data_IF_922881564577
#
_entry.id   IF_922881564577
#
_cell.length_a   1.000
_cell.length_b   1.000
_cell.length_c   1.000
_cell.angle_alpha   90.00
_cell.angle_beta   90.00
_cell.angle_gamma   90.00
#
_symmetry.space_group_name_H-M   'P 1'
#
loop_
_entity.id
_entity.type
_entity.pdbx_description
1 polymer ?
#
# COMPACT_ATOMS: atom_id res chain seq x y z
N UNK A 1 5.46 -15.32 26.27
CA UNK A 1 5.49 -13.90 25.58
C UNK A 1 4.41 -13.57 24.69
N UNK A 2 3.47 -12.55 25.48
CA UNK A 2 2.57 -12.41 25.74
C UNK A 2 2.01 -11.41 24.31
N UNK A 3 1.05 -11.47 23.60
CA UNK A 3 0.75 -10.46 22.59
C UNK A 3 -0.62 -10.05 22.63
N UNK A 4 -0.74 -8.45 22.92
CA UNK A 4 -2.12 -7.88 23.17
C UNK A 4 -2.73 -6.99 22.34
N UNK A 5 -3.63 -7.57 21.96
CA UNK A 5 -4.23 -6.19 21.04
C UNK A 5 -5.49 -5.14 21.67
N UNK A 6 -4.91 -4.07 21.22
CA UNK A 6 -5.71 -2.94 21.72
C UNK A 6 -6.74 -2.62 21.15
N UNK A 7 -8.11 -2.61 21.34
CA UNK A 7 -9.46 -1.91 20.88
C UNK A 7 -9.39 -0.53 21.00
N UNK A 8 -9.51 0.56 20.35
CA UNK A 8 -9.95 1.68 20.61
C UNK A 8 -11.31 1.96 20.48
N UNK A 9 -12.47 2.34 20.94
CA UNK A 9 -13.65 2.87 20.78
C UNK A 9 -13.52 4.13 20.81
N UNK A 10 -13.54 5.04 20.14
CA UNK A 10 -13.80 7.17 20.19
C UNK A 10 -14.37 7.75 18.77
N UNK A 11 -15.04 8.59 19.20
CA UNK A 11 -16.02 9.15 18.56
C UNK A 11 -14.91 10.14 17.33
N UNK A 12 -13.51 10.42 17.91
CA UNK A 12 -13.21 10.91 16.73
C UNK A 12 -11.37 10.13 16.62
N UNK A 13 -10.99 10.18 15.50
CA UNK A 13 -9.61 8.65 15.24
C UNK A 13 -9.04 9.57 16.36
N UNK A 14 -8.76 8.16 17.23
CA UNK A 14 -6.92 8.40 18.09
C UNK A 14 -6.15 8.71 17.42
N UNK A 15 -5.16 9.61 18.18
CA UNK A 15 -3.85 10.04 17.88
C UNK A 15 -3.02 9.09 19.07
N UNK A 16 -1.90 8.39 18.09
CA UNK A 16 -1.50 7.78 18.89
C UNK A 16 0.03 8.23 18.38
N UNK A 17 0.89 8.81 18.91
CA UNK A 17 2.22 9.51 18.61
C UNK A 17 3.57 8.44 19.56
N UNK A 18 4.55 8.35 19.17
CA UNK A 18 5.53 6.79 19.52
C UNK A 18 5.96 8.21 20.94
N UNK A 19 6.17 7.04 21.93
CA UNK A 19 6.72 7.93 23.44
C UNK A 19 5.68 8.07 24.11
N UNK A 20 4.01 7.75 23.75
CA UNK A 20 3.09 8.25 24.88
C UNK A 20 2.59 6.96 25.81
N UNK A 21 2.57 7.30 26.33
CA UNK A 21 1.75 6.42 27.39
C UNK A 21 0.58 5.83 27.56
N UNK A 22 0.46 4.29 27.26
CA UNK A 22 -0.73 4.00 26.70
C UNK A 22 -0.74 2.52 27.43
N UNK A 23 -1.93 2.40 28.87
CA UNK A 23 -2.45 1.25 29.21
C UNK A 23 -0.88 1.04 30.60
N UNK A 24 -0.36 1.40 31.05
CA UNK A 24 0.69 1.63 31.47
C UNK A 24 2.15 0.71 30.79
N UNK A 25 1.77 1.15 29.42
CA UNK A 25 3.04 0.97 28.39
C UNK A 25 3.31 1.96 27.67
N UNK A 26 4.86 2.05 26.91
CA UNK A 26 5.02 3.25 26.50
C UNK A 26 5.03 2.61 24.55
N UNK A 27 4.31 3.24 24.16
CA UNK A 27 4.36 3.15 22.58
C UNK A 27 5.68 3.13 21.26
N UNK A 28 6.32 2.39 21.72
CA UNK A 28 7.60 1.69 20.86
C UNK A 28 8.01 1.89 19.54
N UNK A 29 6.46 1.28 18.87
CA UNK A 29 6.61 1.31 17.49
C UNK A 29 5.19 1.16 17.29
N UNK A 30 4.47 2.35 15.72
CA UNK A 30 3.35 1.73 14.99
C UNK A 30 3.95 1.15 14.15
N UNK A 31 3.01 -0.01 13.53
CA UNK A 31 3.06 -1.02 12.68
C UNK A 31 2.36 -0.60 11.82
N UNK A 32 1.59 -0.55 10.94
CA UNK A 32 0.40 -0.98 9.82
C UNK A 32 0.86 -2.23 9.82
N UNK A 33 -0.24 -3.03 9.77
CA UNK A 33 -0.55 -4.31 9.49
C UNK A 33 -0.92 -4.66 7.96
N UNK A 34 -0.89 -3.33 7.16
CA UNK A 34 -0.55 -3.36 5.62
C UNK A 34 0.96 -4.30 4.97
N UNK A 35 0.78 -5.40 3.93
CA UNK A 35 2.28 -5.62 4.24
C UNK A 35 2.93 -4.67 3.31
N UNK A 36 4.46 -4.32 3.69
CA UNK A 36 5.33 -3.87 2.77
C UNK A 36 5.81 -4.12 1.04
N UNK A 37 5.53 -5.26 1.02
CA UNK A 37 5.46 -5.70 -0.15
C UNK A 37 4.45 -6.53 -0.64
N UNK A 38 3.47 -6.48 -1.79
CA UNK A 38 2.87 -6.39 -2.29
C UNK A 38 3.03 -7.02 -3.66
N UNK A 39 2.42 -8.22 -3.90
CA UNK A 39 1.75 -8.82 -5.63
C UNK A 39 0.94 -7.95 -6.31
N UNK A 40 0.75 -8.45 -7.77
CA UNK A 40 0.30 -7.55 -8.98
C UNK A 40 -0.86 -8.18 -8.63
N UNK A 41 -1.63 -8.92 -8.28
CA UNK A 41 -3.25 -9.23 -7.43
C UNK A 41 -3.36 -8.45 -6.99
N UNK A 42 -2.98 -8.05 -5.25
CA UNK A 42 -3.28 -7.11 -4.53
C UNK A 42 -3.17 -5.82 -4.81
N UNK A 43 -2.57 -5.16 -5.58
CA UNK A 43 -2.48 -4.38 -6.41
C UNK A 43 -3.92 -4.03 -7.17
N UNK A 44 -3.85 -4.88 -8.17
CA UNK A 44 -5.41 -4.82 -9.02
C UNK A 44 -6.36 -5.09 -8.28
N UNK A 45 -6.53 -5.88 -7.30
CA UNK A 45 -7.89 -5.61 -6.09
C UNK A 45 -8.39 -4.07 -5.63
N UNK A 46 -6.68 -3.75 -5.21
CA UNK A 46 -6.89 -2.33 -4.38
C UNK A 46 -7.19 -1.05 -5.59
N UNK A 47 -6.94 -1.71 -6.81
CA UNK A 47 -6.84 -0.02 -7.76
C UNK A 47 -7.63 -0.20 -9.12
N UNK A 48 -8.66 -1.35 -8.82
CA UNK A 48 -9.10 -1.71 -10.47
C UNK A 48 -8.56 -1.61 -11.42
N UNK A 49 -7.35 -1.30 -11.21
CA UNK A 49 -6.76 -1.77 -12.74
C UNK A 49 -6.32 -3.41 -13.17
N UNK A 50 -5.79 -3.75 -14.53
CA UNK A 50 -5.84 -4.81 -14.75
C UNK A 50 -4.34 -5.45 -14.20
N UNK A 51 -3.92 -6.19 -14.23
CA UNK A 51 -2.67 -7.05 -14.01
C UNK A 51 -1.79 -6.45 -15.18
N UNK A 52 -1.94 -6.99 -15.97
CA UNK A 52 -1.64 -6.10 -17.27
C UNK A 52 -0.72 -4.40 -17.33
N UNK A 53 -1.58 -3.90 -17.29
CA UNK A 53 -1.68 -2.21 -16.74
C UNK A 53 -0.80 -2.12 -15.69
N UNK A 54 -0.73 -3.06 -14.17
CA UNK A 54 0.06 -2.66 -13.06
C UNK A 54 1.65 -3.04 -13.52
N UNK A 55 1.40 -4.34 -14.16
CA UNK A 55 3.14 -4.83 -15.11
C UNK A 55 4.30 -3.93 -15.72
N UNK A 56 3.11 -3.57 -16.50
CA UNK A 56 3.44 -2.58 -17.22
C UNK A 56 4.04 -1.16 -16.90
N UNK A 57 3.13 -0.46 -16.04
CA UNK A 57 3.09 0.58 -14.94
C UNK A 57 4.54 0.42 -13.91
N UNK A 58 4.35 -0.36 -13.46
CA UNK A 58 5.70 -1.30 -12.55
C UNK A 58 6.94 -2.00 -13.16
N UNK A 59 6.88 -1.94 -13.99
CA UNK A 59 8.40 -2.74 -14.52
C UNK A 59 9.45 -2.23 -13.81
N UNK A 60 9.69 -0.46 -13.54
CA UNK A 60 11.07 0.16 -13.13
C UNK A 60 11.24 -0.17 -11.97
N UNK A 61 10.12 -0.53 -11.33
CA UNK A 61 10.11 -1.18 -9.70
C UNK A 61 10.10 -2.57 -8.96
N UNK A 62 9.81 -3.39 -10.15
CA UNK A 62 9.60 -4.63 -9.61
C UNK A 62 11.06 -5.19 -8.92
N UNK A 63 10.30 -5.90 -8.57
CA UNK A 63 11.37 -7.13 -7.65
C UNK A 63 10.87 -7.86 -7.87
N UNK A 64 12.25 -9.09 -7.63
CA UNK A 64 12.04 -10.25 -7.89
C UNK A 64 12.06 -11.16 -9.64
N UNK A 65 11.87 -12.57 -9.60
CA UNK A 65 12.19 -13.06 -11.17
C UNK A 65 11.16 -12.99 -11.98
N UNK A 66 11.17 -13.28 -12.96
CA UNK A 66 9.80 -13.02 -14.00
C UNK A 66 8.73 -14.51 -13.77
N UNK A 67 7.46 -13.73 -13.36
CA UNK A 67 6.61 -14.61 -13.04
C UNK A 67 6.16 -14.35 -11.62
N UNK A 68 7.23 -14.10 -10.60
CA UNK A 68 6.84 -13.77 -9.13
C UNK A 68 7.36 -11.94 -8.79
N UNK A 69 6.66 -11.55 -10.08
CA UNK A 69 6.95 -9.67 -9.44
C UNK A 69 6.28 -9.29 -8.34
N UNK A 70 7.32 -8.74 -7.14
CA UNK A 70 7.11 -7.71 -5.60
C UNK A 70 6.78 -6.05 -5.96
N UNK A 71 6.38 -5.71 -5.49
CA UNK A 71 6.44 -4.47 -5.52
C UNK A 71 6.18 -3.74 -3.84
N UNK A 72 6.84 -2.50 -3.82
CA UNK A 72 6.83 -1.37 -2.74
C UNK A 72 5.11 -0.93 -2.81
N UNK A 73 4.81 -1.48 -1.78
CA UNK A 73 3.06 -0.84 -1.78
C UNK A 73 3.12 0.55 -1.69
N UNK A 74 3.57 1.11 -1.23
CA UNK A 74 3.81 2.80 -0.75
C UNK A 74 4.47 3.11 -2.54
N UNK A 75 5.34 3.24 -3.22
CA UNK A 75 5.67 3.03 -4.32
C UNK A 75 5.04 3.27 -5.31
N UNK A 76 4.60 1.99 -5.30
CA UNK A 76 3.64 1.46 -6.50
C UNK A 76 2.26 1.78 -6.43
N UNK A 77 1.53 2.38 -4.87
CA UNK A 77 0.06 3.28 -5.00
C UNK A 77 0.23 4.65 -5.56
N UNK A 78 1.66 5.17 -5.38
CA UNK A 78 2.13 6.39 -5.45
C UNK A 78 2.53 6.38 -7.34
N UNK A 79 3.19 5.91 -7.99
CA UNK A 79 2.77 5.66 -9.25
C UNK A 79 1.81 5.42 -10.31
N UNK A 80 0.83 4.55 -9.41
CA UNK A 80 -0.60 4.24 -9.72
C UNK A 80 -1.53 5.46 -9.48
N UNK A 81 -1.14 6.40 -8.64
CA UNK A 81 -2.47 7.26 -8.54
C UNK A 81 -2.13 8.59 -9.26
N UNK A 82 -0.70 8.87 -9.88
CA UNK A 82 -0.60 9.64 -10.55
C UNK A 82 -0.88 10.26 -12.12
N UNK A 83 -1.01 8.78 -12.22
CA UNK A 83 -1.72 8.80 -14.03
C UNK A 83 -2.95 8.37 -13.89
N UNK A 84 -3.79 9.61 -13.72
CA UNK A 84 -4.69 9.79 -14.50
C UNK A 84 -4.06 10.41 -15.87
N UNK A 85 -3.12 9.40 -16.89
CA UNK A 85 -2.93 9.93 -18.17
C UNK A 85 -4.15 10.24 -18.89
N UNK A 86 -4.68 11.61 -18.85
CA UNK A 86 -5.65 12.12 -20.53
C UNK A 86 -5.27 11.71 -22.17
N UNK A 87 -5.90 10.31 -21.75
CA UNK A 87 -5.57 9.46 -22.91
C UNK A 87 -6.31 10.79 -24.14
N UNK A 88 -5.37 11.54 -24.54
CA UNK A 88 -6.17 12.49 -26.00
C UNK A 88 -6.91 11.21 -27.25
N UNK A 89 -7.89 11.98 -27.66
CA UNK A 89 -9.06 11.24 -28.73
C UNK A 89 -7.91 10.31 -29.47
N UNK A 90 -8.42 9.24 -29.83
CA UNK A 90 -7.61 8.42 -30.78
C UNK A 90 -7.67 8.93 -32.26
N UNK A 91 -6.27 9.07 -32.87
CA UNK A 91 -6.12 9.43 -34.23
C UNK A 91 -6.71 8.42 -35.58
N UNK A 92 -7.56 8.81 -36.22
CA UNK A 92 -8.70 8.31 -37.13
C UNK A 92 -7.20 8.71 -38.51
N UNK A 93 -6.51 7.59 -38.73
CA UNK A 93 -6.33 7.62 -40.40
C UNK A 93 -7.05 6.61 -41.01
#
# INVERSE_FOLDING_TARGET
MNRYSIEILSDAPPRLFIGDVVAGGQVVAIKSDEPDTVSASWLSEKTGLSKSTITAKLAPIAQGTDGKKMYSRLTALHLLSGDKMKKGRPRKN
#
